data_IF_904377946340
#
_entry.id   IF_904377946340
#
_cell.length_a   1.000
_cell.length_b   1.000
_cell.length_c   1.000
_cell.angle_alpha   90.00
_cell.angle_beta   90.00
_cell.angle_gamma   90.00
#
_symmetry.space_group_name_H-M   'P 1'
#
loop_
_entity.id
_entity.type
_entity.pdbx_description
1 polymer ?
#
# COMPACT_ATOMS: atom_id res chain seq x y z
N UNK A 1 -16.02 -6.40 19.28
CA UNK A 1 -15.29 -6.51 17.88
C UNK A 1 -14.84 -7.04 18.00
N UNK A 2 -14.85 -7.89 16.42
CA UNK A 2 -13.76 -9.03 15.83
C UNK A 2 -12.56 -8.25 15.82
N UNK A 3 -11.66 -9.52 15.81
CA UNK A 3 -9.80 -9.13 15.49
C UNK A 3 -9.19 -8.19 14.39
N UNK A 4 -10.54 -8.65 13.27
CA UNK A 4 -10.27 -8.11 11.72
C UNK A 4 -10.54 -6.76 12.22
N UNK A 5 -11.30 -5.90 12.81
CA UNK A 5 -11.89 -4.57 13.29
C UNK A 5 -11.33 -3.70 13.73
N UNK A 6 -10.68 -4.61 14.80
CA UNK A 6 -9.43 -3.60 15.65
C UNK A 6 -8.07 -3.80 14.93
N UNK A 7 -7.63 -4.96 14.04
CA UNK A 7 -6.22 -4.50 13.22
C UNK A 7 -6.64 -3.20 12.38
N UNK A 8 -7.63 -2.78 11.61
CA UNK A 8 -8.39 -2.05 10.73
C UNK A 8 -8.39 -0.87 11.21
N UNK A 9 -8.81 -0.52 12.89
CA UNK A 9 -9.19 0.33 13.32
C UNK A 9 -7.70 1.03 13.77
N UNK A 10 -6.59 0.56 13.77
CA UNK A 10 -5.29 0.52 14.43
C UNK A 10 -4.94 1.51 12.99
N UNK A 11 -4.95 1.09 12.01
CA UNK A 11 -4.66 1.11 10.48
C UNK A 11 -4.76 2.40 10.51
N UNK A 12 -6.58 2.26 10.41
CA UNK A 12 -7.19 4.20 10.09
C UNK A 12 -6.77 5.05 10.77
N UNK A 13 -6.55 4.38 12.50
CA UNK A 13 -5.91 5.64 13.24
C UNK A 13 -4.66 6.12 13.05
N UNK A 14 -3.71 5.31 12.71
CA UNK A 14 -1.93 5.14 12.18
C UNK A 14 -2.29 6.83 10.72
N UNK A 15 -3.05 5.76 9.40
CA UNK A 15 -3.56 6.48 8.69
C UNK A 15 -4.13 8.26 8.55
N UNK A 16 -5.04 8.57 9.67
CA UNK A 16 -5.23 9.61 9.87
C UNK A 16 -4.42 10.58 10.64
N UNK A 17 -3.48 9.80 11.50
CA UNK A 17 -1.99 10.73 12.39
C UNK A 17 -1.52 11.38 11.17
N UNK A 18 -0.78 10.06 10.31
CA UNK A 18 0.02 10.50 9.17
C UNK A 18 -0.48 11.75 8.46
N UNK A 19 -1.92 12.11 8.40
CA UNK A 19 -2.23 13.23 7.42
C UNK A 19 -1.87 14.34 8.22
N UNK A 20 -1.35 14.49 9.51
CA UNK A 20 -1.47 15.40 10.32
C UNK A 20 -0.07 15.96 10.69
N UNK A 21 0.71 14.53 11.11
CA UNK A 21 2.41 14.96 11.17
C UNK A 21 2.87 13.34 10.80
N UNK A 22 4.05 14.11 11.04
CA UNK A 22 5.52 12.50 10.67
C UNK A 22 5.41 11.51 11.66
N UNK A 23 5.44 10.31 11.28
CA UNK A 23 5.45 8.80 11.67
C UNK A 23 6.46 8.88 12.74
N UNK A 24 7.88 9.77 12.87
CA UNK A 24 8.27 10.14 14.09
C UNK A 24 7.75 11.04 15.02
N UNK A 25 7.09 11.42 15.20
CA UNK A 25 6.03 12.53 15.64
C UNK A 25 4.97 11.64 16.45
N UNK A 26 4.56 10.56 15.93
CA UNK A 26 3.47 10.07 16.55
C UNK A 26 3.87 8.80 17.26
N UNK A 27 3.08 8.72 18.64
CA UNK A 27 3.65 7.72 19.40
C UNK A 27 2.27 6.38 19.30
N UNK A 28 2.67 5.43 19.67
CA UNK A 28 1.59 4.33 20.17
C UNK A 28 0.57 5.01 21.14
N UNK A 29 0.71 5.72 21.76
CA UNK A 29 -0.08 6.13 23.01
C UNK A 29 -1.40 6.65 21.99
N UNK A 30 -1.10 7.91 20.97
CA UNK A 30 -1.58 8.72 20.12
C UNK A 30 -2.33 7.74 19.66
N UNK A 31 -1.84 6.69 18.90
CA UNK A 31 -2.56 5.66 18.19
C UNK A 31 -3.60 5.07 18.53
N UNK A 32 -3.20 4.49 19.61
CA UNK A 32 -4.49 3.77 20.59
C UNK A 32 -5.52 5.08 20.98
N UNK A 33 -5.10 6.02 21.84
CA UNK A 33 -6.36 7.26 21.60
C UNK A 33 -6.87 7.33 20.68
N UNK A 34 -6.45 7.59 19.25
CA UNK A 34 -7.19 7.86 18.12
C UNK A 34 -8.24 6.56 17.70
N UNK A 35 -7.60 5.21 18.33
CA UNK A 35 -8.50 4.38 17.93
C UNK A 35 -9.36 3.81 18.55
N UNK A 36 -9.03 4.53 19.57
CA UNK A 36 -10.48 3.83 21.00
C UNK A 36 -10.17 2.93 21.76
N UNK A 37 -8.93 2.32 21.34
CA UNK A 37 -8.29 0.88 22.41
C UNK A 37 -7.36 1.37 23.57
N UNK A 38 -6.93 -0.01 23.71
CA UNK A 38 -5.96 0.38 24.90
C UNK A 38 -4.80 0.29 24.50
N UNK A 39 -3.48 0.87 24.90
CA UNK A 39 -2.31 0.59 24.38
C UNK A 39 -1.84 -0.84 24.38
N UNK A 40 -2.17 -1.80 25.53
CA UNK A 40 -1.61 -3.32 24.98
C UNK A 40 -2.13 -4.16 24.22
N UNK A 41 -3.37 -3.24 23.80
CA UNK A 41 -4.08 -4.23 22.56
C UNK A 41 -3.24 -3.73 21.02
N UNK A 42 -2.78 -2.99 20.79
CA UNK A 42 -2.06 -2.57 20.01
C UNK A 42 -0.83 -3.46 19.86
N UNK A 43 -0.10 -3.54 21.24
CA UNK A 43 1.31 -4.51 20.75
C UNK A 43 0.56 -5.77 21.01
N UNK A 44 -0.43 -6.35 21.08
CA UNK A 44 -1.15 -7.87 20.38
C UNK A 44 -1.12 -8.27 19.22
N UNK A 45 -1.59 -6.85 18.15
CA UNK A 45 -1.51 -7.09 16.93
C UNK A 45 -0.19 -6.52 15.84
N UNK A 46 0.46 -5.43 16.92
CA UNK A 46 1.64 -4.94 15.96
C UNK A 46 2.77 -4.96 17.22
N UNK A 47 3.73 -5.31 17.00
CA UNK A 47 5.31 -5.82 17.95
C UNK A 47 5.48 -4.12 17.99
N UNK A 48 5.67 -3.53 16.50
CA UNK A 48 6.43 -1.72 16.85
C UNK A 48 5.62 -0.72 15.85
N UNK A 49 5.74 0.24 15.95
CA UNK A 49 5.64 1.39 15.20
C UNK A 49 5.39 0.84 13.83
N UNK A 50 7.06 0.51 13.58
CA UNK A 50 7.42 0.06 11.89
C UNK A 50 6.10 -1.14 11.82
N UNK A 51 6.03 -2.39 12.20
CA UNK A 51 5.24 -3.51 11.74
C UNK A 51 3.74 -2.72 11.66
N UNK A 52 3.18 -1.85 12.20
CA UNK A 52 1.86 -0.83 11.83
C UNK A 52 2.10 -0.25 10.50
N UNK A 53 3.36 0.28 10.22
CA UNK A 53 3.76 1.16 8.94
C UNK A 53 3.36 0.08 7.99
N UNK A 54 4.57 -0.84 7.69
CA UNK A 54 4.68 -2.11 7.05
C UNK A 54 3.25 -2.50 6.97
N UNK A 55 2.11 -2.46 7.99
CA UNK A 55 0.73 -3.15 7.34
C UNK A 55 0.16 -2.27 6.35
N UNK A 56 0.34 -0.91 7.06
CA UNK A 56 -0.58 0.22 6.10
C UNK A 56 -0.11 0.39 4.90
N UNK A 57 1.01 0.01 4.74
CA UNK A 57 1.84 0.03 2.81
C UNK A 57 1.55 -0.85 2.32
N UNK A 58 1.46 -2.44 2.86
CA UNK A 58 0.60 -3.74 2.69
C UNK A 58 -0.27 -3.11 1.89
N UNK A 59 -1.30 -2.68 3.03
CA UNK A 59 -2.56 -2.23 2.88
C UNK A 59 -3.43 -0.98 1.49
N UNK A 60 -2.16 -0.67 1.78
CA UNK A 60 -2.43 0.32 0.45
C UNK A 60 -2.56 0.05 -1.15
N UNK A 61 -1.55 -0.98 -1.23
CA UNK A 61 -1.61 -1.59 -2.49
C UNK A 61 -2.08 -3.15 -2.50
N UNK A 62 -3.19 -3.37 -1.64
CA UNK A 62 -3.71 -4.44 -1.88
C UNK A 62 -5.02 -4.37 -3.20
N UNK A 63 -5.86 -3.28 -3.63
CA UNK A 63 -6.31 -3.00 -4.59
C UNK A 63 -5.84 -2.90 -5.87
N UNK A 64 -4.72 -2.04 -6.10
CA UNK A 64 -3.94 -2.64 -7.19
C UNK A 64 -3.31 -3.73 -7.43
N UNK A 65 -2.82 -4.92 -6.44
CA UNK A 65 -2.68 -6.05 -6.83
C UNK A 65 -3.48 -6.78 -7.20
N UNK A 66 -5.27 -6.55 -6.55
CA UNK A 66 -6.10 -7.68 -7.03
C UNK A 66 -6.72 -7.04 -8.58
N UNK A 67 -6.88 -6.10 -8.72
CA UNK A 67 -6.74 -5.44 -10.11
C UNK A 67 -5.76 -6.04 -11.24
N UNK A 68 -4.73 -5.71 -10.33
CA UNK A 68 -3.68 -6.87 -11.71
C UNK A 68 -3.80 -8.39 -11.87
N UNK A 69 -4.14 -8.89 -10.48
CA UNK A 69 -4.31 -10.41 -10.87
C UNK A 69 -5.74 -10.60 -11.85
N UNK A 70 -6.94 -9.73 -11.58
CA UNK A 70 -7.57 -10.16 -12.57
C UNK A 70 -7.24 -9.83 -13.77
N UNK A 71 -7.06 -9.19 -14.11
CA UNK A 71 -6.40 -8.71 -15.01
C UNK A 71 -5.92 -9.55 -16.05
N UNK A 72 -4.98 -10.41 -15.26
CA UNK A 72 -3.84 -11.39 -15.87
C UNK A 72 -4.69 -12.16 -16.40
N UNK A 73 -5.92 -12.71 -15.99
CA UNK A 73 -6.56 -13.68 -16.26
C UNK A 73 -7.77 -13.27 -17.73
N UNK A 74 -7.78 -11.83 -18.08
CA UNK A 74 -8.77 -11.26 -19.04
C UNK A 74 -7.61 -10.97 -20.47
N UNK A 75 -8.05 -12.46 -20.91
CA UNK A 75 -6.62 -12.85 -22.14
C UNK A 75 -7.85 -11.88 -23.42
N UNK A 76 -9.11 -11.82 -23.33
CA UNK A 76 -9.66 -11.26 -24.18
C UNK A 76 -8.54 -9.57 -24.57
N UNK A 77 -8.43 -9.09 -23.30
CA UNK A 77 -7.78 -7.48 -23.47
C UNK A 77 -6.42 -7.19 -23.94
N UNK A 78 -6.08 -6.88 -24.66
CA UNK A 78 -4.22 -6.75 -25.24
C UNK A 78 -3.85 -6.56 -23.93
N UNK A 79 -2.61 -7.77 -24.23
CA UNK A 79 -1.50 -7.28 -23.05
C UNK A 79 -1.22 -5.49 -22.65
N UNK A 80 -1.01 -4.74 -23.89
CA UNK A 80 -0.74 -3.50 -23.22
C UNK A 80 -1.77 -2.36 -22.67
N UNK A 81 -2.84 -2.74 -23.31
CA UNK A 81 -3.76 -2.18 -22.27
C UNK A 81 -4.31 -2.69 -21.12
N UNK A 82 -3.82 -4.22 -20.99
CA UNK A 82 -4.01 -4.32 -18.95
C UNK A 82 -2.79 -3.89 -18.69
N UNK A 83 -1.36 -3.65 -19.17
CA UNK A 83 -0.26 -3.15 -18.79
C UNK A 83 -0.62 -1.64 -18.30
N UNK A 84 -1.19 -0.78 -18.84
CA UNK A 84 -1.18 0.37 -18.69
C UNK A 84 -2.76 0.37 -17.64
N UNK A 85 -3.92 -0.16 -17.85
CA UNK A 85 -4.38 -0.10 -16.60
C UNK A 85 -3.62 -0.97 -15.36
N UNK A 86 -3.11 -1.72 -15.19
CA UNK A 86 -2.42 -1.95 -13.41
C UNK A 86 -0.95 -1.03 -13.48
N UNK A 87 -1.13 -0.11 -14.48
CA UNK A 87 -0.06 1.17 -14.16
C UNK A 87 -1.25 2.32 -13.38
N UNK A 88 -1.97 2.20 -14.36
CA UNK A 88 -2.88 3.30 -13.71
C UNK A 88 -3.55 3.47 -12.19
N UNK A 89 -4.51 1.84 -11.60
CA UNK A 89 -4.41 1.49 -10.80
C UNK A 89 -3.18 1.79 -9.51
N UNK A 90 -2.06 1.08 -10.30
CA UNK A 90 -0.52 1.57 -9.04
C UNK A 90 -0.55 3.26 -8.75
N UNK A 91 -0.85 4.02 -9.77
CA UNK A 91 -0.30 4.95 -10.10
C UNK A 91 -1.47 6.06 -8.96
N UNK A 92 -2.94 5.73 -9.40
CA UNK A 92 -3.86 6.27 -8.33
C UNK A 92 -3.44 5.52 -6.95
N UNK A 93 -3.47 4.71 -6.74
CA UNK A 93 -2.88 4.34 -5.19
C UNK A 93 -2.00 4.71 -4.27
N UNK A 94 -0.87 5.02 -5.36
CA UNK A 94 0.04 6.01 -5.09
C UNK A 94 -0.03 7.47 -4.46
N UNK A 95 -0.96 7.80 -5.27
CA UNK A 95 -1.83 9.64 -5.30
C UNK A 95 -2.55 9.52 -4.14
N UNK A 96 -3.40 8.23 -3.36
CA UNK A 96 -3.97 8.17 -2.58
C UNK A 96 -3.32 8.48 -1.17
N UNK A 97 -2.16 7.46 -1.32
CA UNK A 97 -0.92 7.56 -0.27
C UNK A 97 0.36 8.69 0.08
N UNK A 98 0.25 9.44 -1.13
CA UNK A 98 0.80 10.17 -0.83
C UNK A 98 -0.02 11.88 -0.62
N UNK A 99 -1.19 11.68 -0.74
CA UNK A 99 -2.20 12.67 -0.30
C UNK A 99 -2.71 12.54 1.17
N UNK A 100 -2.52 11.15 2.26
CA UNK A 100 -2.57 10.61 3.66
C UNK A 100 -1.19 11.25 3.77
N UNK A 101 -0.23 11.57 3.42
CA UNK A 101 1.43 11.94 3.86
C UNK A 101 1.02 13.24 3.69
N UNK A 102 0.73 14.23 4.70
CA UNK A 102 0.53 16.01 4.04
C UNK A 102 1.92 16.45 4.77
N UNK A 103 2.80 15.88 4.70
CA UNK A 103 4.04 16.20 5.33
C UNK A 103 4.59 16.86 3.28
N UNK A 104 3.65 17.37 2.72
CA UNK A 104 4.37 18.73 1.80
C UNK A 104 5.29 19.67 1.77
N UNK A 105 5.63 20.13 3.17
CA UNK A 105 6.76 20.71 3.55
C UNK A 105 7.95 19.80 3.25
N UNK A 106 7.57 18.80 4.10
CA UNK A 106 8.72 17.90 4.11
C UNK A 106 8.79 16.50 3.54
N UNK A 107 8.54 17.06 2.02
CA UNK A 107 8.50 15.68 0.54
C UNK A 107 10.02 15.17 0.67
N UNK A 108 10.74 16.21 1.15
CA UNK A 108 12.53 15.55 0.97
C UNK A 108 13.01 15.34 2.30
N UNK A 109 11.92 14.69 3.48
CA UNK A 109 12.29 14.63 4.54
C UNK A 109 12.58 13.08 4.31
N UNK A 110 14.09 12.64 5.14
CA UNK A 110 14.71 10.95 4.82
C UNK A 110 14.08 9.94 5.36
N UNK A 111 13.19 10.48 6.32
CA UNK A 111 11.47 9.22 6.56
C UNK A 111 10.86 8.62 5.64
N UNK A 112 10.03 10.16 5.39
CA UNK A 112 9.44 10.26 3.69
C UNK A 112 9.80 9.25 2.51
N UNK A 113 10.93 9.61 1.98
CA UNK A 113 11.99 8.72 1.30
C UNK A 113 11.73 7.23 1.55
N UNK A 114 12.05 6.48 3.30
CA UNK A 114 11.99 5.45 3.54
C UNK A 114 10.34 4.43 3.10
N UNK A 115 9.28 5.11 3.32
CA UNK A 115 7.88 5.13 3.31
C UNK A 115 7.54 4.74 1.60
N UNK A 116 8.07 5.57 0.97
CA UNK A 116 7.64 5.80 -0.16
C UNK A 116 8.57 4.69 -0.94
N UNK A 117 9.51 3.90 -0.71
CA UNK A 117 10.56 3.15 -1.08
C UNK A 117 9.91 1.70 -0.45
N UNK A 118 9.74 1.51 0.69
CA UNK A 118 9.02 0.65 0.88
C UNK A 118 7.63 0.37 0.15
N UNK A 119 6.65 0.86 0.04
CA UNK A 119 5.44 0.84 -0.89
C UNK A 119 6.32 0.63 -1.79
N UNK A 120 7.30 1.13 -2.92
CA UNK A 120 7.46 0.83 -4.53
C UNK A 120 8.47 -0.68 -4.30
N UNK A 121 8.93 -0.97 -3.40
CA UNK A 121 9.92 -2.72 -3.29
C UNK A 121 8.63 -3.26 -3.12
N UNK A 122 7.92 -2.95 -2.31
CA UNK A 122 6.47 -4.42 -1.81
C UNK A 122 5.59 -4.37 -3.06
N UNK A 123 5.50 -3.04 -3.76
CA UNK A 123 4.36 -3.49 -4.99
C UNK A 123 5.45 -4.02 -6.11
N UNK A 124 6.75 -3.69 -6.55
CA UNK A 124 7.62 -4.16 -7.52
C UNK A 124 7.01 -5.54 -7.37
N UNK A 125 7.72 -5.91 -6.22
CA UNK A 125 7.85 -7.78 -5.84
C UNK A 125 6.53 -8.37 -6.00
N UNK A 126 5.36 -7.51 -5.63
CA UNK A 126 4.28 -8.47 -6.01
C UNK A 126 3.59 -8.59 -7.26
N UNK A 127 4.06 -7.52 -8.33
CA UNK A 127 3.81 -6.90 -9.69
C UNK A 127 4.38 -7.91 -10.13
N UNK A 128 5.21 -8.14 -9.94
CA UNK A 128 6.39 -8.99 -11.11
C UNK A 128 5.66 -10.35 -11.48
N UNK A 129 5.41 -11.51 -10.69
CA UNK A 129 5.26 -12.24 -11.30
C UNK A 129 3.82 -12.06 -12.38
N UNK A 130 2.80 -11.39 -11.77
CA UNK A 130 1.97 -10.99 -12.60
C UNK A 130 2.26 -10.37 -14.08
N UNK A 131 3.01 -9.38 -14.16
CA UNK A 131 3.47 -8.31 -15.42
C UNK A 131 4.40 -9.54 -16.44
N UNK A 132 4.77 -10.33 -15.50
CA UNK A 132 5.76 -11.80 -16.40
C UNK A 132 4.38 -12.40 -16.80
N UNK A 133 3.51 -13.05 -16.70
CA UNK A 133 2.40 -14.00 -17.01
C UNK A 133 1.71 -12.79 -18.24
N UNK A 134 1.89 -11.60 -18.11
CA UNK A 134 1.08 -10.68 -19.27
C UNK A 134 1.66 -10.84 -20.05
N UNK A 135 2.92 -10.36 -20.38
CA UNK A 135 4.54 -10.42 -21.11
C UNK A 135 4.65 -11.62 -21.60
N UNK A 136 4.77 -12.61 -21.14
CA UNK A 136 4.74 -13.95 -22.12
C UNK A 136 3.73 -14.88 -22.96
N UNK A 137 2.41 -14.21 -22.03
CA UNK A 137 1.31 -14.32 -22.86
C UNK A 137 0.57 -13.56 -24.21
N UNK A 138 1.47 -12.27 -24.69
CA UNK A 138 1.58 -11.62 -25.41
C UNK A 138 2.89 -11.46 -26.53
N UNK A 139 3.81 -12.45 -25.95
CA UNK A 139 5.00 -12.77 -26.64
C UNK A 139 4.71 -14.64 -27.82
N UNK A 140 3.69 -15.45 -26.75
CA UNK A 140 3.20 -16.60 -27.35
C UNK A 140 1.87 -16.01 -28.40
N UNK A 141 0.84 -15.33 -28.28
CA UNK A 141 0.32 -14.55 -29.53
C UNK A 141 0.84 -13.95 -30.39
N UNK A 142 1.97 -13.66 -30.45
CA UNK A 142 3.20 -12.41 -31.27
C UNK A 142 2.88 -11.33 -31.14
N UNK A 143 2.29 -11.15 -30.17
CA UNK A 143 1.89 -9.37 -30.04
C UNK A 143 2.90 -8.41 -29.11
N UNK A 144 4.00 -9.55 -28.54
CA UNK A 144 5.01 -9.08 -28.15
C UNK A 144 6.07 -9.28 -28.60
N UNK A 145 7.16 -9.10 -29.15
CA UNK A 145 8.55 -10.07 -29.88
C UNK A 145 9.40 -10.39 -28.33
#
# INVERSE_FOLDING_TARGET
MSKTQKYDMILDALQSLLEQKDIQTISVSEIAQTAGIGKGSIYYYFPSKDAMLEALVERSYEKPLLTAKHLADQTEISPFTRMAMIFQACHSSSLEFRKSDHTSSAANAPENAYIHQKFLNHLITELKPTLTRIISQGIEDGLID
#
